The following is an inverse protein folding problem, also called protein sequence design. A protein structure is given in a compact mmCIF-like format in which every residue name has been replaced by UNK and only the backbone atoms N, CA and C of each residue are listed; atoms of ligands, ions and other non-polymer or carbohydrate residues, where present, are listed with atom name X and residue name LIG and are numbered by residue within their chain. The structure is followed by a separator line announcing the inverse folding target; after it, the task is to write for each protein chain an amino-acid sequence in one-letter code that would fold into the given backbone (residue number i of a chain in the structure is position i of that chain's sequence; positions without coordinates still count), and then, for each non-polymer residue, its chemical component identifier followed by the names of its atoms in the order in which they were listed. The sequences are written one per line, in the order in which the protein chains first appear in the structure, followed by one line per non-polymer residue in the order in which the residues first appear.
data_IF_907754327581
#
_entry.id   IF_907754327581
#
_cell.length_a   1.000
_cell.length_b   1.000
_cell.length_c   1.000
_cell.angle_alpha   90.00
_cell.angle_beta   90.00
_cell.angle_gamma   90.00
#
_symmetry.space_group_name_H-M   'P 1'
#
loop_
_entity.id
_entity.type
_entity.pdbx_description
1 polymer ?
#
# COMPACT_ATOMS: atom_id res chain seq x y z
N UNK A 1 -5.60 -28.25 -10.74
CA UNK A 1 -6.34 -26.89 -10.24
C UNK A 1 -6.32 -26.58 -11.74
N UNK A 2 -7.37 -25.88 -12.44
CA UNK A 2 -7.33 -24.70 -13.29
C UNK A 2 -6.55 -23.75 -13.00
N UNK A 3 -5.13 -23.53 -14.15
CA UNK A 3 -4.00 -22.77 -14.13
C UNK A 3 -4.55 -21.16 -13.69
N UNK A 4 -5.69 -20.68 -13.68
CA UNK A 4 -6.04 -19.69 -13.38
C UNK A 4 -5.93 -19.10 -11.96
N UNK A 5 -6.59 -20.52 -11.09
CA UNK A 5 -6.71 -20.25 -9.76
C UNK A 5 -5.21 -20.33 -9.45
N UNK A 6 -4.21 -20.79 -10.00
CA UNK A 6 -3.23 -20.39 -9.24
C UNK A 6 -2.50 -19.26 -9.06
N UNK A 7 -2.90 -18.26 -10.34
CA UNK A 7 -2.57 -17.03 -10.15
C UNK A 7 -3.22 -16.32 -9.58
N UNK A 8 -4.47 -16.06 -8.91
CA UNK A 8 -5.63 -15.98 -8.22
C UNK A 8 -4.76 -15.84 -6.83
N UNK A 9 -4.28 -17.32 -6.41
CA UNK A 9 -3.38 -17.29 -5.05
C UNK A 9 -2.17 -16.71 -5.21
N UNK A 10 -1.48 -17.10 -6.16
CA UNK A 10 -0.21 -16.00 -6.24
C UNK A 10 -0.45 -14.54 -6.01
N UNK A 11 -1.07 -14.17 -6.12
CA UNK A 11 -1.75 -12.44 -6.36
C UNK A 11 -1.94 -12.53 -5.00
N UNK A 12 -3.20 -12.78 -4.49
CA UNK A 12 -3.52 -12.72 -2.75
C UNK A 12 -2.39 -12.77 -2.43
N UNK A 13 -1.74 -13.75 -2.13
CA UNK A 13 -0.51 -14.56 -1.63
C UNK A 13 1.11 -13.22 -1.48
N UNK A 14 1.23 -13.11 -2.49
CA UNK A 14 2.47 -11.56 -2.87
C UNK A 14 1.35 -10.22 -2.34
N UNK A 15 0.05 -10.22 -2.79
CA UNK A 15 -0.46 -9.15 -1.97
C UNK A 15 -0.14 -8.70 -0.18
N UNK A 16 -0.52 -10.12 0.68
CA UNK A 16 -0.46 -10.40 1.75
C UNK A 16 1.10 -10.47 2.28
N UNK A 17 1.99 -10.83 1.33
CA UNK A 17 3.53 -10.89 1.33
C UNK A 17 4.39 -9.13 1.54
N UNK A 18 3.54 -8.54 0.63
CA UNK A 18 3.31 -6.80 0.35
C UNK A 18 2.87 -6.37 1.70
N UNK A 19 1.77 -6.37 2.14
CA UNK A 19 1.35 -5.63 3.39
C UNK A 19 2.30 -5.76 4.62
N UNK A 20 2.57 -7.47 4.70
CA UNK A 20 3.14 -7.91 5.65
C UNK A 20 4.70 -7.01 5.24
N UNK A 21 5.11 -7.10 4.62
CA UNK A 21 6.85 -6.47 4.60
C UNK A 21 7.08 -4.91 4.57
N UNK A 22 5.87 -4.16 4.10
CA UNK A 22 6.03 -3.14 3.56
C UNK A 22 5.22 -2.23 4.37
N UNK A 23 4.07 -2.73 4.43
CA UNK A 23 2.51 -2.07 5.33
C UNK A 23 3.06 -2.32 6.74
N UNK A 24 3.72 -3.38 7.38
CA UNK A 24 3.09 -3.87 8.58
C UNK A 24 1.89 -4.22 8.62
N UNK A 25 1.17 -4.89 7.91
CA UNK A 25 -0.23 -5.25 7.95
C UNK A 25 -1.25 -4.04 8.36
N UNK A 26 -1.13 -2.65 7.83
CA UNK A 26 -1.62 -1.47 7.83
C UNK A 26 -3.13 -1.64 6.69
N UNK A 27 -1.99 -1.87 5.20
CA UNK A 27 -2.62 -1.83 4.20
C UNK A 27 -4.24 -2.17 3.92
N UNK A 28 -5.36 -1.73 3.43
CA UNK A 28 -6.28 -2.55 3.16
C UNK A 28 -6.47 -3.46 2.27
N UNK A 29 -5.79 -4.30 2.16
CA UNK A 29 -5.58 -5.05 0.96
C UNK A 29 -6.62 -6.09 1.11
N UNK A 30 -7.79 -6.09 2.31
CA UNK A 30 -8.79 -7.26 2.08
C UNK A 30 -9.91 -6.96 1.19
N UNK A 31 -10.05 -5.71 1.10
CA UNK A 31 -10.89 -4.96 0.13
C UNK A 31 -10.22 -5.72 -1.77
N UNK A 32 -9.11 -5.49 -1.91
CA UNK A 32 -8.98 -6.19 -3.05
C UNK A 32 -8.55 -7.49 -3.21
N UNK A 33 -8.33 -8.17 -2.03
CA UNK A 33 -8.42 -9.74 -1.98
C UNK A 33 -9.87 -10.10 -2.40
N UNK A 34 -10.46 -9.59 -1.94
CA UNK A 34 -11.78 -10.12 -2.09
C UNK A 34 -12.72 -9.70 -3.23
N UNK A 35 -12.42 -8.64 -4.00
CA UNK A 35 -12.24 -8.34 -5.41
C UNK A 35 -11.73 -9.39 -6.27
N UNK A 36 -10.85 -9.80 -6.05
CA UNK A 36 -10.15 -10.52 -7.07
C UNK A 36 -10.49 -12.50 -6.50
N UNK A 37 -11.36 -12.54 -5.71
CA UNK A 37 -12.18 -13.49 -5.53
C UNK A 37 -13.36 -14.15 -6.32
N UNK A 38 -13.40 -12.47 -6.06
CA UNK A 38 -15.20 -12.62 -6.62
C UNK A 38 -15.25 -12.16 -7.92
N UNK A 39 -14.15 -11.69 -8.73
CA UNK A 39 -13.81 -12.08 -10.25
C UNK A 39 -13.11 -13.36 -10.49
N UNK A 40 -12.72 -14.05 -9.91
CA UNK A 40 -12.42 -15.38 -9.59
C UNK A 40 -13.74 -16.47 -9.70
N UNK A 41 -14.72 -15.92 -9.23
CA UNK A 41 -15.62 -16.61 -9.09
C UNK A 41 -16.60 -16.56 -10.60
N UNK A 42 -16.91 -15.22 -10.66
CA UNK A 42 -18.06 -14.44 -12.05
C UNK A 42 -17.10 -15.25 -13.24
N UNK A 43 -15.61 -15.42 -13.18
CA UNK A 43 -15.17 -15.52 -14.49
C UNK A 43 -14.96 -17.12 -14.77
N UNK A 44 -15.26 -17.67 -13.34
CA UNK A 44 -16.09 -19.26 -13.43
C UNK A 44 -17.53 -19.48 -14.69
N UNK A 45 -17.91 -18.64 -14.69
CA UNK A 45 -19.64 -18.47 -15.56
C UNK A 45 -19.22 -18.43 -16.88
N UNK A 46 -18.28 -17.41 -17.22
CA UNK A 46 -18.24 -16.82 -18.28
C UNK A 46 -17.70 -17.79 -19.18
N UNK A 47 -18.49 -18.06 -21.18
CA UNK A 47 -17.85 -18.64 -21.82
C UNK A 47 -16.21 -18.19 -22.19
N UNK A 48 -15.20 -19.45 -22.94
CA UNK A 48 -14.14 -19.16 -22.76
C UNK A 48 -13.32 -18.35 -23.50
N UNK A 49 -14.18 -17.06 -24.20
CA UNK A 49 -13.69 -16.38 -25.72
C UNK A 49 -14.36 -14.80 -24.61
N UNK A 50 -14.86 -14.73 -23.98
CA UNK A 50 -15.13 -13.75 -23.03
C UNK A 50 -14.57 -13.93 -21.49
N UNK A 51 -14.33 -14.52 -21.27
CA UNK A 51 -13.92 -15.10 -19.74
C UNK A 51 -12.08 -14.11 -19.96
N UNK A 52 -10.89 -14.22 -20.87
CA UNK A 52 -9.64 -13.82 -21.19
C UNK A 52 -9.79 -12.50 -21.02
N UNK A 53 -11.00 -11.73 -21.92
CA UNK A 53 -11.77 -10.43 -21.91
C UNK A 53 -12.01 -9.97 -20.67
N UNK A 54 -12.72 -9.80 -19.96
CA UNK A 54 -13.01 -9.96 -18.97
C UNK A 54 -12.04 -10.05 -17.78
N UNK A 55 -11.14 -11.07 -18.03
CA UNK A 55 -10.61 -11.13 -16.91
C UNK A 55 -9.44 -9.86 -16.83
N UNK A 56 -9.04 -9.42 -17.98
CA UNK A 56 -8.08 -9.08 -18.29
C UNK A 56 -8.56 -7.48 -18.10
N UNK A 57 -10.09 -6.61 -17.94
CA UNK A 57 -10.26 -5.67 -18.04
C UNK A 57 -10.38 -5.97 -16.32
N UNK A 58 -10.75 -6.90 -15.21
CA UNK A 58 -11.12 -6.86 -14.03
C UNK A 58 -10.16 -6.97 -13.05
N UNK A 59 -8.69 -7.64 -13.79
CA UNK A 59 -7.44 -7.00 -13.40
C UNK A 59 -6.91 -5.78 -13.44
N UNK A 60 -7.56 -4.91 -14.34
CA UNK A 60 -7.09 -3.42 -14.83
C UNK A 60 -7.67 -2.59 -13.21
N UNK A 61 -9.47 -3.22 -13.60
CA UNK A 61 -9.57 -2.09 -12.60
C UNK A 61 -9.19 -2.50 -10.88
N UNK A 62 -9.19 -3.71 -10.77
CA UNK A 62 -8.42 -3.94 -9.51
C UNK A 62 -7.26 -3.62 -8.98
N UNK A 63 -6.38 -3.56 -10.02
CA UNK A 63 -5.22 -2.66 -10.06
C UNK A 63 -5.37 -0.79 -9.71
N UNK A 64 -6.46 -0.18 -10.59
CA UNK A 64 -6.65 1.09 -10.61
C UNK A 64 -7.49 1.16 -9.13
N UNK A 65 -8.18 0.16 -8.58
CA UNK A 65 -8.58 0.15 -7.18
C UNK A 65 -7.92 0.33 -5.85
N UNK A 66 -6.39 -0.72 -6.13
CA UNK A 66 -5.83 -0.59 -5.52
C UNK A 66 -5.28 1.07 -5.11
N UNK A 67 -4.51 1.36 -6.51
CA UNK A 67 -3.58 2.58 -6.40
C UNK A 67 -4.86 4.01 -6.15
N UNK A 68 -5.89 4.17 -6.18
CA UNK A 68 -6.94 4.88 -6.30
C UNK A 68 -7.63 4.86 -4.41
N UNK A 69 -7.15 3.79 -3.57
CA UNK A 69 -8.12 3.10 -2.50
C UNK A 69 -6.76 3.68 -1.36
N UNK A 70 -5.38 3.46 -1.98
CA UNK A 70 -4.57 4.02 -1.19
C UNK A 70 -4.47 5.42 -0.45
N UNK A 71 -4.69 5.74 0.98
CA UNK A 71 -4.70 6.69 1.79
C UNK A 71 -3.73 7.96 1.14
N UNK A 72 -3.83 9.30 0.98
CA UNK A 72 -2.98 10.22 0.59
C UNK A 72 -3.40 11.47 1.32
N UNK A 73 -2.11 11.31 2.77
CA UNK A 73 -2.13 11.90 3.60
C UNK A 73 -1.71 13.26 3.44
N UNK A 74 -2.11 14.15 3.56
CA UNK A 74 -1.64 15.52 3.45
C UNK A 74 0.07 15.53 4.72
N UNK A 75 0.91 16.70 4.55
CA UNK A 75 1.55 16.87 5.63
C UNK A 75 0.64 17.21 7.12
N UNK A 76 -0.29 18.06 6.34
CA UNK A 76 -1.01 18.77 7.63
C UNK A 76 -1.64 17.72 8.77
N UNK A 77 -2.36 16.47 7.78
CA UNK A 77 -2.75 15.62 8.73
C UNK A 77 -1.54 14.06 8.99
N UNK A 78 -0.72 14.24 8.89
CA UNK A 78 0.35 13.91 9.17
C UNK A 78 0.77 13.84 10.78
N UNK A 79 0.98 15.59 10.69
CA UNK A 79 1.59 15.92 11.97
C UNK A 79 0.41 16.34 12.82
N UNK A 80 -1.19 16.11 12.36
CA UNK A 80 -2.36 15.69 13.58
C UNK A 80 -2.27 14.43 14.12
N UNK A 81 -2.37 13.80 13.51
CA UNK A 81 -1.68 12.04 13.63
C UNK A 81 -0.45 11.97 14.58
N UNK A 82 0.42 12.36 14.28
CA UNK A 82 1.89 12.58 15.28
C UNK A 82 1.58 13.37 16.61
N UNK A 83 0.59 14.34 16.40
CA UNK A 83 0.77 14.98 18.11
C UNK A 83 -0.55 14.69 18.70
N UNK A 84 -1.51 13.29 18.28
CA UNK A 84 -1.96 12.88 18.83
C UNK A 84 -0.85 11.70 20.24
N UNK A 85 0.35 12.05 19.56
CA UNK A 85 1.45 10.37 20.09
C UNK A 85 2.65 11.54 20.75
N UNK A 86 2.63 12.41 20.09
CA UNK A 86 4.21 13.32 20.61
C UNK A 86 3.74 14.61 20.72
N UNK A 87 3.95 15.31 21.90
CA UNK A 87 3.82 16.97 22.60
C UNK A 87 4.51 17.50 21.37
N UNK A 88 5.73 17.56 20.72
CA UNK A 88 6.07 18.27 20.00
C UNK A 88 6.48 17.22 18.68
N UNK A 89 6.05 17.93 17.74
CA UNK A 89 6.13 17.72 16.20
C UNK A 89 6.13 18.82 14.99
N UNK A 90 7.54 18.85 15.02
CA UNK A 90 7.87 19.46 13.47
C UNK A 90 8.30 19.44 12.71
N UNK A 91 7.56 19.42 11.24
CA UNK A 91 7.99 19.25 9.65
C UNK A 91 9.42 19.41 9.76
N UNK A 92 10.00 18.48 9.09
CA UNK A 92 11.35 19.10 8.33
C UNK A 92 11.42 19.52 6.75
N UNK A 93 11.13 18.37 6.10
CA UNK A 93 11.29 18.40 4.75
C UNK A 93 10.54 17.02 4.34
N UNK A 94 10.14 16.87 2.75
CA UNK A 94 9.79 15.90 2.03
C UNK A 94 11.01 15.07 1.47
N UNK A 95 10.81 13.75 1.68
CA UNK A 95 12.49 12.88 1.65
C UNK A 95 11.70 12.13 0.34
N UNK A 96 12.49 12.70 -0.63
CA UNK A 96 12.49 11.20 -2.36
C UNK A 96 12.90 9.97 -1.78
N UNK A 97 12.14 8.95 -1.43
CA UNK A 97 12.75 7.46 -1.80
C UNK A 97 13.38 7.17 -2.69
N UNK A 98 14.98 6.79 -2.49
CA UNK A 98 15.68 6.35 -3.15
C UNK A 98 15.17 4.97 -3.87
N UNK A 99 15.13 3.97 -4.42
CA UNK A 99 14.72 2.71 -4.91
C UNK A 99 16.08 1.71 -4.90
N UNK A 100 16.49 1.06 -3.99
CA UNK A 100 17.14 -0.04 -3.66
C UNK A 100 16.67 -1.85 -4.06
N UNK A 101 15.18 -1.60 -4.90
CA UNK A 101 14.33 -2.80 -5.12
C UNK A 101 13.67 -2.50 -6.29
N UNK A 102 12.73 -2.98 -6.89
CA UNK A 102 11.59 -2.79 -7.64
C UNK A 102 10.11 -3.21 -6.50
N UNK A 103 9.61 -1.81 -6.33
CA UNK A 103 8.65 -1.93 -5.14
C UNK A 103 7.65 -1.10 -5.98
N UNK A 104 6.50 -1.48 -6.75
CA UNK A 104 5.26 -0.90 -7.45
C UNK A 104 4.27 0.24 -6.46
N UNK A 105 4.14 -0.18 -4.99
CA UNK A 105 3.79 0.76 -3.88
C UNK A 105 4.64 1.75 -3.51
N UNK A 106 5.59 1.67 -3.66
CA UNK A 106 6.75 2.59 -2.81
C UNK A 106 6.42 4.30 -2.63
N UNK A 107 6.37 4.68 -1.40
CA UNK A 107 6.19 6.13 -1.94
C UNK A 107 7.13 6.53 -2.50
N UNK A 108 7.17 7.60 -3.76
CA UNK A 108 7.90 8.67 -3.97
C UNK A 108 8.44 9.46 -3.54
N UNK A 109 7.44 9.79 -1.91
CA UNK A 109 7.45 10.90 -0.88
C UNK A 109 7.47 10.12 0.46
N UNK A 110 8.38 10.79 1.32
CA UNK A 110 8.06 10.58 2.80
C UNK A 110 8.26 11.53 3.31
N UNK A 111 6.90 12.21 4.43
CA UNK A 111 7.48 13.49 5.52
C UNK A 111 8.45 13.10 6.28
N UNK A 112 9.76 13.88 6.65
CA UNK A 112 9.98 13.60 7.76
C UNK A 112 9.63 14.73 9.02
N UNK A 113 9.75 14.61 10.15
CA UNK A 113 8.88 15.16 10.59
C UNK A 113 10.28 15.31 12.25
N UNK A 114 10.34 16.40 12.70
CA UNK A 114 11.34 16.20 14.58
C UNK A 114 10.00 16.09 15.42
N UNK A 115 10.16 15.04 16.51
CA UNK A 115 9.81 15.04 17.60
C UNK A 115 10.27 15.52 18.54
N UNK A 116 9.50 15.02 19.88
CA UNK A 116 9.89 15.44 21.21
C UNK A 116 11.63 15.17 20.87
N UNK A 117 12.26 15.56 21.90
CA UNK A 117 13.61 15.10 22.15
C UNK A 117 14.19 15.16 20.82
N UNK A 118 14.19 15.93 19.76
CA UNK A 118 15.16 15.92 19.40
C UNK A 118 14.92 14.50 17.88
N UNK A 119 14.41 13.75 18.12
CA UNK A 119 14.35 12.32 17.34
C UNK A 119 13.61 12.76 16.16
N UNK A 120 13.94 11.76 15.32
CA UNK A 120 13.28 11.99 13.63
C UNK A 120 12.70 11.11 13.43
N UNK A 121 11.18 11.35 12.94
CA UNK A 121 10.20 10.21 12.33
C UNK A 121 10.40 10.24 10.98
N UNK A 122 9.59 8.79 9.95
CA UNK A 122 9.70 9.06 8.41
C UNK A 122 8.08 8.94 8.52
N UNK A 123 6.80 9.77 7.97
CA UNK A 123 5.88 9.33 7.76
C UNK A 123 5.62 9.06 6.41
N UNK A 124 4.76 8.08 6.33
CA UNK A 124 4.16 7.67 5.28
C UNK A 124 3.54 7.68 4.25
N UNK A 125 2.54 8.74 3.73
CA UNK A 125 1.79 9.14 3.26
C UNK A 125 0.86 8.25 2.65
N UNK A 126 1.51 7.50 1.52
CA UNK A 126 0.37 5.98 1.34
C UNK A 126 -0.14 5.69 2.76
N UNK A 127 0.30 5.29 3.29
CA UNK A 127 0.06 4.04 4.15
C UNK A 127 -0.57 4.51 5.53
N UNK A 128 0.11 5.70 6.28
CA UNK A 128 -0.17 6.47 7.71
C UNK A 128 0.75 5.88 8.31
N UNK A 129 1.31 5.01 7.82
CA UNK A 129 2.63 4.61 9.04
C UNK A 129 4.11 5.25 9.43
N UNK A 130 4.59 4.87 10.75
CA UNK A 130 5.82 5.77 10.62
C UNK A 130 7.29 5.02 10.85
N UNK A 131 8.02 5.05 10.47
CA UNK A 131 9.28 4.35 10.87
C UNK A 131 10.05 5.53 11.51
N UNK A 132 10.57 5.01 12.24
CA UNK A 132 11.41 5.65 13.46
C UNK A 132 12.50 5.39 13.06
N UNK A 133 13.82 6.86 12.59
CA UNK A 133 14.74 6.54 12.26
C UNK A 133 15.38 6.99 13.74
N UNK A 134 16.40 6.27 13.93
CA UNK A 134 17.62 6.47 14.61
C UNK A 134 18.21 7.85 14.07
N UNK A 135 18.71 8.30 15.20
CA UNK A 135 20.05 9.50 14.91
C UNK A 135 20.69 9.08 13.71
N UNK A 136 21.07 9.59 12.70
CA UNK A 136 22.84 9.13 11.97
C UNK A 136 23.59 9.52 13.10
N UNK A 137 24.19 8.07 13.32
CA UNK A 137 25.62 8.21 14.28
C UNK A 137 26.60 9.24 13.69
#
# INVERSE_FOLDING_TARGET
MKWWWMFGILAIGGMMVVNEAWYGNSAAFGTATSMIIVTLIGLKSLENRYRIRMGVIFSLLIAGAIYFGLPNYSVAEAEHNLKQVHKNVNYVNDVGVVNEGWNPFQPNRVYLFEIDSGDRVLFLPDSGDIIKTRPPM
#
